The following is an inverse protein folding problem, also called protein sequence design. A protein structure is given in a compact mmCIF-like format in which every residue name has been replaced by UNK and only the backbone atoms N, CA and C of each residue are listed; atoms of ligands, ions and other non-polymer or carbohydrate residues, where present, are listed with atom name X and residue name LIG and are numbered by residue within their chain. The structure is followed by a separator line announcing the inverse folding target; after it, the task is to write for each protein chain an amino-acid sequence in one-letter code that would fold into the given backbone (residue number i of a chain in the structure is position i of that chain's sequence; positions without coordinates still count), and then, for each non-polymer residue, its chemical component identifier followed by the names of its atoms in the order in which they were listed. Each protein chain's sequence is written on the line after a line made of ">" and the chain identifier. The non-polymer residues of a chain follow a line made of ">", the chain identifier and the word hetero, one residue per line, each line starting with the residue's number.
data_IF_645155412781
#
_entry.id   IF_645155412781
#
_cell.length_a   1.000
_cell.length_b   1.000
_cell.length_c   1.000
_cell.angle_alpha   90.00
_cell.angle_beta   90.00
_cell.angle_gamma   90.00
#
_symmetry.space_group_name_H-M   'P 1'
#
loop_
_entity.id
_entity.type
_entity.pdbx_description
1 polymer ?
#
# COMPACT_ATOMS: atom_id res chain seq x y z
N UNK A 1 -18.59 4.10 -8.30
CA UNK A 1 -16.70 5.12 -8.28
C UNK A 1 -16.24 3.55 -7.72
N UNK A 2 -16.03 3.21 -6.53
CA UNK A 2 -15.60 1.72 -6.21
C UNK A 2 -15.64 0.45 -6.93
N UNK A 3 -16.08 0.50 -7.54
CA UNK A 3 -16.59 -0.69 -8.30
C UNK A 3 -15.38 -0.51 -9.42
N UNK A 4 -15.53 0.48 -10.79
CA UNK A 4 -14.60 1.06 -10.93
C UNK A 4 -13.08 0.79 -10.77
N UNK A 5 -12.86 1.38 -9.32
CA UNK A 5 -11.58 1.46 -8.95
C UNK A 5 -11.12 -0.01 -8.71
N UNK A 6 -12.13 -0.73 -8.49
CA UNK A 6 -11.97 -2.39 -8.11
C UNK A 6 -11.51 -2.93 -9.47
N UNK A 7 -11.84 -2.45 -10.46
CA UNK A 7 -11.32 -2.93 -11.76
C UNK A 7 -10.29 -2.59 -12.05
N UNK A 8 -9.42 -1.35 -12.19
CA UNK A 8 -8.63 -0.91 -12.47
C UNK A 8 -7.31 -1.43 -11.41
N UNK A 9 -7.86 -1.80 -9.92
CA UNK A 9 -7.17 -2.59 -9.20
C UNK A 9 -6.74 -3.92 -9.88
N UNK A 10 -7.47 -4.81 -10.09
CA UNK A 10 -7.45 -5.70 -10.82
C UNK A 10 -6.59 -6.13 -11.82
N UNK A 11 -6.47 -5.02 -12.81
CA UNK A 11 -5.77 -4.84 -14.01
C UNK A 11 -4.57 -4.95 -13.58
N UNK A 12 -3.89 -4.03 -12.79
CA UNK A 12 -2.42 -4.05 -12.10
C UNK A 12 -1.61 -5.06 -11.68
N UNK A 13 -2.48 -6.41 -11.08
CA UNK A 13 -2.15 -7.74 -10.98
C UNK A 13 -1.63 -9.01 -12.31
N UNK A 14 -2.44 -8.27 -13.47
CA UNK A 14 -2.52 -8.58 -14.48
C UNK A 14 -1.27 -8.01 -15.49
N UNK A 15 -1.42 -6.67 -15.66
CA UNK A 15 -0.23 -6.09 -16.32
C UNK A 15 0.92 -6.25 -15.41
N UNK A 16 1.49 -6.46 -14.23
CA UNK A 16 2.19 -7.31 -13.52
C UNK A 16 2.80 -8.57 -14.17
N UNK A 17 1.70 -9.48 -14.57
CA UNK A 17 2.02 -10.46 -14.96
C UNK A 17 2.90 -10.69 -16.25
N UNK A 18 2.21 -9.85 -17.32
CA UNK A 18 2.82 -9.41 -18.79
C UNK A 18 3.89 -9.03 -18.92
N UNK A 19 5.04 -8.59 -17.26
CA UNK A 19 5.68 -7.95 -17.75
C UNK A 19 6.94 -9.10 -17.63
N UNK A 20 7.24 -9.69 -18.06
CA UNK A 20 8.38 -10.77 -18.10
C UNK A 20 10.10 -9.90 -18.02
N UNK A 21 10.17 -9.30 -18.83
CA UNK A 21 11.53 -8.72 -18.73
C UNK A 21 12.23 -7.90 -16.91
N UNK A 22 11.40 -7.37 -16.92
CA UNK A 22 11.26 -6.44 -15.96
C UNK A 22 11.15 -6.80 -14.41
N UNK A 23 12.43 -6.92 -13.49
CA UNK A 23 12.76 -6.98 -11.84
C UNK A 23 11.62 -6.13 -11.42
N UNK A 24 10.92 -7.04 -10.03
CA UNK A 24 9.92 -6.51 -9.48
C UNK A 24 10.01 -5.33 -8.91
N UNK A 25 11.10 -4.86 -8.53
CA UNK A 25 12.09 -3.83 -8.20
C UNK A 25 12.06 -2.34 -9.37
N UNK A 26 12.27 -2.51 -10.78
CA UNK A 26 11.99 -1.52 -11.49
C UNK A 26 10.53 -1.39 -11.91
N UNK A 27 9.58 -2.36 -12.08
CA UNK A 27 8.26 -1.83 -11.53
C UNK A 27 7.92 -0.89 -10.55
N UNK A 28 8.19 -1.54 -9.17
CA UNK A 28 7.48 -0.83 -8.22
C UNK A 28 8.75 1.00 -8.28
N UNK A 29 9.80 0.95 -8.81
CA UNK A 29 10.15 2.43 -9.04
C UNK A 29 9.55 2.93 -10.49
N UNK A 30 9.33 2.61 -11.42
CA UNK A 30 8.30 3.21 -12.43
C UNK A 30 6.89 3.34 -12.01
N UNK A 31 6.62 2.24 -11.40
CA UNK A 31 4.71 2.57 -10.99
C UNK A 31 4.64 3.85 -9.81
N UNK A 32 5.70 3.80 -9.04
CA UNK A 32 6.19 4.98 -8.32
C UNK A 32 6.20 6.18 -8.44
N UNK A 33 7.61 6.01 -9.77
CA UNK A 33 7.89 6.92 -10.24
C UNK A 33 6.52 8.39 -11.06
N UNK A 34 6.24 7.10 -11.90
CA UNK A 34 5.17 7.38 -12.57
C UNK A 34 3.87 8.10 -11.58
N UNK A 35 3.55 7.78 -10.75
CA UNK A 35 2.53 8.38 -9.87
C UNK A 35 3.10 9.77 -9.47
N UNK A 36 3.94 9.34 -8.90
CA UNK A 36 4.74 10.80 -8.08
C UNK A 36 4.34 11.65 -9.29
N UNK A 37 4.90 11.94 -10.50
CA UNK A 37 4.91 13.17 -11.60
C UNK A 37 3.25 13.38 -11.85
N UNK A 38 2.66 11.87 -11.84
CA UNK A 38 1.02 12.49 -12.30
C UNK A 38 0.31 13.33 -11.31
N UNK A 39 1.16 12.90 -9.63
CA UNK A 39 0.45 13.63 -8.62
C UNK A 39 0.56 15.16 -8.81
N UNK A 40 1.97 15.33 -8.85
CA UNK A 40 3.11 16.10 -9.08
C UNK A 40 2.10 17.11 -9.83
N UNK A 41 1.92 16.89 -10.92
CA UNK A 41 1.04 17.75 -12.17
C UNK A 41 -0.27 17.91 -11.80
N UNK A 42 -1.13 17.47 -11.17
CA UNK A 42 -2.73 17.03 -10.71
C UNK A 42 -2.65 18.15 -9.54
N UNK A 43 -1.70 18.51 -8.37
CA UNK A 43 -1.63 19.22 -7.28
C UNK A 43 -1.12 20.00 -7.85
N UNK A 44 -0.10 20.01 -8.59
CA UNK A 44 0.33 21.48 -9.30
C UNK A 44 -0.85 22.57 -10.05
N UNK A 45 -1.46 21.50 -10.59
CA UNK A 45 -3.00 22.58 -11.60
C UNK A 45 -3.76 22.56 -10.08
N UNK A 46 -3.84 22.00 -9.34
CA UNK A 46 -5.13 22.29 -8.50
C UNK A 46 -4.49 23.29 -7.23
N UNK A 47 -3.59 23.47 -6.87
CA UNK A 47 -2.96 24.18 -6.17
C UNK A 47 -2.04 25.24 -6.28
N UNK A 48 -2.07 25.75 -7.25
CA UNK A 48 -1.39 26.63 -8.04
C UNK A 48 0.06 27.24 -6.79
N UNK A 49 0.86 26.48 -6.72
CA UNK A 49 1.51 26.49 -6.34
C UNK A 49 1.92 27.16 -4.36
N UNK A 50 0.32 26.81 -3.64
CA UNK A 50 0.05 26.67 -2.50
C UNK A 50 0.42 25.50 -2.05
N UNK A 51 0.87 24.58 -2.91
CA UNK A 51 1.03 23.37 -1.84
C UNK A 51 2.27 23.12 -1.08
N UNK A 52 3.27 23.78 -0.99
CA UNK A 52 3.84 24.05 -0.08
C UNK A 52 3.12 24.63 1.42
N UNK A 53 2.34 25.36 1.14
CA UNK A 53 1.33 25.79 2.12
C UNK A 53 0.32 25.08 3.21
N UNK A 54 0.75 23.80 2.53
CA UNK A 54 0.04 22.76 3.45
C UNK A 54 -0.21 23.03 4.94
N UNK A 55 -1.51 23.44 5.56
CA UNK A 55 -1.48 24.15 6.82
C UNK A 55 -0.38 22.83 8.16
N UNK A 56 0.66 23.67 8.75
CA UNK A 56 2.04 22.56 9.52
C UNK A 56 1.09 22.09 10.16
N UNK A 57 -0.01 21.79 10.82
CA UNK A 57 -0.52 20.53 11.57
C UNK A 57 -1.12 19.49 10.88
N UNK A 58 -0.84 19.84 9.72
CA UNK A 58 -1.27 18.64 9.00
C UNK A 58 0.02 17.72 8.17
N UNK A 59 1.12 18.71 8.35
CA UNK A 59 2.39 17.64 7.88
C UNK A 59 2.78 16.19 8.57
N UNK A 60 3.14 16.60 10.13
CA UNK A 60 3.33 15.32 10.22
C UNK A 60 2.29 13.64 10.16
N UNK A 61 1.04 14.02 10.33
CA UNK A 61 0.52 12.95 10.00
C UNK A 61 0.32 12.18 8.62
N UNK A 62 0.52 13.34 7.63
CA UNK A 62 0.66 12.87 6.00
C UNK A 62 1.32 12.35 5.93
N UNK A 63 2.96 12.71 6.40
CA UNK A 63 4.50 12.25 6.59
C UNK A 63 4.18 10.79 6.76
N UNK A 64 3.33 10.41 8.03
CA UNK A 64 3.68 9.33 8.78
C UNK A 64 2.74 8.49 8.03
N UNK A 65 1.67 8.59 7.76
CA UNK A 65 1.09 8.03 6.54
C UNK A 65 0.87 7.47 5.27
N UNK A 66 1.96 8.57 4.55
CA UNK A 66 2.90 8.42 3.68
C UNK A 66 4.20 7.48 3.60
N UNK A 67 4.54 7.63 4.44
CA UNK A 67 5.60 6.48 4.78
C UNK A 67 5.33 5.37 4.93
N UNK A 68 3.62 4.98 6.08
CA UNK A 68 3.43 3.77 6.12
C UNK A 68 2.98 3.24 4.44
N UNK A 69 2.53 4.17 4.12
CA UNK A 69 2.02 3.40 2.61
C UNK A 69 3.33 3.12 1.55
N UNK A 70 4.21 3.55 1.75
CA UNK A 70 5.34 3.84 1.18
C UNK A 70 5.79 2.25 1.46
N UNK A 71 6.17 2.07 2.93
CA UNK A 71 6.59 0.61 2.98
C UNK A 71 5.68 -0.18 2.26
N UNK A 72 4.31 -0.36 2.60
CA UNK A 72 3.22 -1.23 2.14
C UNK A 72 3.52 -1.31 0.82
N UNK A 73 3.84 -0.29 0.07
CA UNK A 73 3.67 -0.85 -1.70
C UNK A 73 5.26 -1.66 -1.97
N UNK A 74 6.41 -1.15 -1.23
CA UNK A 74 7.44 -2.02 -1.09
C UNK A 74 6.93 -3.45 -0.66
N UNK A 75 6.66 -3.81 0.71
CA UNK A 75 6.63 -5.51 1.07
C UNK A 75 5.71 -6.02 -0.07
N UNK A 76 4.44 -5.47 -0.44
CA UNK A 76 3.73 -5.64 -1.31
C UNK A 76 4.29 -6.57 -2.65
N UNK A 77 5.03 -5.72 -2.95
CA UNK A 77 5.72 -6.11 -4.31
C UNK A 77 7.30 -6.98 -3.86
N UNK A 78 7.65 -7.23 -2.46
CA UNK A 78 8.28 -7.82 -2.15
C UNK A 78 7.49 -9.08 -1.85
N UNK A 79 6.10 -9.29 -1.00
CA UNK A 79 5.51 -10.80 -1.15
C UNK A 79 5.32 -11.11 -2.82
N UNK A 80 4.97 -10.31 -3.29
CA UNK A 80 4.87 -10.47 -4.94
C UNK A 80 5.70 -11.67 -5.23
N UNK A 81 6.97 -11.03 -5.18
CA UNK A 81 8.09 -11.50 -5.61
C UNK A 81 8.49 -13.47 -4.83
N UNK A 82 8.11 -13.21 -3.76
CA UNK A 82 8.91 -14.43 -2.88
C UNK A 82 7.34 -15.13 -2.50
N UNK A 83 6.32 -14.99 -2.57
CA UNK A 83 4.66 -16.22 -2.40
C UNK A 83 3.94 -15.55 -3.95
N UNK A 84 3.22 -16.55 -3.83
CA UNK A 84 1.82 -16.60 -4.85
C UNK A 84 0.87 -15.22 -4.21
N UNK A 85 0.59 -14.74 -5.71
CA UNK A 85 -0.79 -13.96 -5.98
C UNK A 85 -1.55 -13.77 -4.39
N UNK A 86 -2.18 -15.17 -4.91
CA UNK A 86 -3.66 -15.81 -3.57
C UNK A 86 -2.75 -15.78 -2.54
N UNK A 87 -1.74 -16.48 -2.31
CA UNK A 87 -1.31 -15.93 -0.44
C UNK A 87 -0.78 -14.49 -0.07
N UNK A 88 -0.34 -13.59 -0.97
CA UNK A 88 -0.02 -12.47 -0.86
C UNK A 88 -1.25 -11.56 -0.41
N UNK A 89 -2.23 -12.18 -1.30
CA UNK A 89 -3.51 -11.30 -1.05
C UNK A 89 -4.43 -11.62 0.67
N UNK A 90 -4.45 -13.08 0.90
CA UNK A 90 -4.86 -13.59 1.66
C UNK A 90 -4.23 -12.41 3.22
N UNK A 91 -3.13 -13.04 3.08
CA UNK A 91 -2.17 -12.32 4.28
C UNK A 91 -2.36 -10.57 4.18
N UNK A 92 -2.83 -9.86 3.06
CA UNK A 92 -2.84 -8.82 3.04
C UNK A 92 -4.57 -8.27 3.57
N UNK A 93 -5.59 -9.26 3.20
CA UNK A 93 -6.70 -9.22 4.05
C UNK A 93 -6.86 -8.98 5.35
N UNK A 94 -5.89 -9.31 5.84
CA UNK A 94 -5.54 -8.79 8.06
C UNK A 94 -5.66 -7.53 8.27
N UNK A 95 -5.75 -6.39 6.97
CA UNK A 95 -5.02 -5.08 6.99
C UNK A 95 -6.34 -4.45 7.87
N UNK A 96 -7.55 -4.79 7.35
CA UNK A 96 -8.98 -4.32 8.03
C UNK A 96 -8.85 -4.70 9.95
N UNK A 97 -8.06 -6.24 10.04
CA UNK A 97 -8.24 -5.87 11.48
C UNK A 97 -6.83 -5.71 12.13
N UNK A 98 -6.13 -5.31 11.56
CA UNK A 98 -4.83 -4.38 12.28
C UNK A 98 -5.04 -2.68 12.35
N UNK A 99 -5.99 -2.59 11.11
CA UNK A 99 -6.60 -0.68 11.07
C UNK A 99 -7.54 -0.82 12.35
N UNK A 100 -8.59 -1.49 12.74
CA UNK A 100 -9.12 -1.88 13.84
C UNK A 100 -8.54 -1.75 15.03
N UNK A 101 -7.81 -2.59 15.26
CA UNK A 101 -7.13 -2.79 16.05
C UNK A 101 -6.06 -1.61 16.30
N UNK A 102 -5.55 -1.03 15.49
CA UNK A 102 -4.57 0.09 15.62
C UNK A 102 -5.28 1.35 16.13
N UNK A 103 -6.42 1.56 15.42
CA UNK A 103 -7.64 2.47 15.57
C UNK A 103 -7.76 2.65 17.41
N UNK A 104 -8.14 1.37 17.53
CA UNK A 104 -8.66 1.16 18.95
C UNK A 104 -7.53 1.82 20.11
N UNK A 105 -6.13 1.66 19.60
CA UNK A 105 -5.33 1.98 20.25
C UNK A 105 -5.12 3.21 20.43
N UNK A 106 -4.39 3.79 19.33
CA UNK A 106 -4.43 5.29 18.84
C UNK A 106 -5.56 6.17 19.13
N UNK A 107 -6.42 5.66 18.48
CA UNK A 107 -7.36 7.04 18.23
C UNK A 107 -9.05 6.65 19.24
N UNK A 108 -8.28 5.23 20.38
CA UNK A 108 -9.83 5.17 20.90
C UNK A 108 -11.07 4.84 20.50
N UNK A 109 -10.77 4.41 19.56
CA UNK A 109 -11.97 4.16 19.18
C UNK A 109 -12.87 3.33 19.04
N UNK A 110 -13.99 2.76 19.33
CA UNK A 110 -14.74 1.51 19.59
C UNK A 110 -15.23 0.62 18.45
N UNK A 111 -14.53 -0.59 18.73
CA UNK A 111 -15.31 -1.76 17.57
C UNK A 111 -16.85 -2.22 17.69
N UNK A 112 -17.08 -1.95 16.88
CA UNK A 112 -18.63 -2.58 16.66
C UNK A 112 -18.96 -3.90 16.35
N UNK A 113 -19.07 -4.54 16.96
CA UNK A 113 -19.58 -6.32 16.96
C UNK A 113 -19.49 -6.53 15.85
N UNK A 114 -20.74 -6.22 15.01
CA UNK A 114 -21.02 -6.26 13.40
C UNK A 114 -19.54 -6.58 12.55
N UNK A 115 -18.52 -5.45 13.17
CA UNK A 115 -17.26 -5.15 11.95
C UNK A 115 -16.48 -6.39 12.18
N UNK A 116 -16.25 -6.81 13.47
CA UNK A 116 -15.76 -8.72 13.85
C UNK A 116 -16.07 -9.55 12.84
N UNK A 117 -17.47 -9.51 13.28
CA UNK A 117 -18.52 -10.57 11.89
C UNK A 117 -17.84 -10.39 10.60
N UNK A 118 -17.97 -9.39 9.92
CA UNK A 118 -17.82 -9.23 8.39
C UNK A 118 -16.31 -9.29 8.14
N UNK A 119 -15.58 -8.83 9.11
CA UNK A 119 -14.02 -9.09 8.84
C UNK A 119 -13.85 -10.83 8.72
N UNK A 120 -14.33 -11.35 9.88
CA UNK A 120 -14.37 -12.93 10.36
C UNK A 120 -14.52 -13.49 8.29
N UNK A 121 -16.03 -13.34 8.34
CA UNK A 121 -16.96 -13.54 6.97
C UNK A 121 -15.49 -13.46 6.02
N UNK A 122 -14.93 -12.33 5.47
CA UNK A 122 -13.85 -12.16 4.65
C UNK A 122 -12.95 -13.45 4.44
N UNK A 123 -12.19 -13.48 5.81
CA UNK A 123 -11.21 -13.96 5.97
C UNK A 123 -11.36 -15.23 5.41
N UNK A 124 -12.65 -15.95 5.87
CA UNK A 124 -13.24 -17.56 5.78
C UNK A 124 -13.79 -17.51 4.11
N UNK A 125 -14.29 -16.76 3.54
CA UNK A 125 -14.12 -16.52 2.19
C UNK A 125 -13.12 -16.72 1.21
N UNK A 126 -12.03 -15.77 1.61
CA UNK A 126 -11.04 -15.64 1.12
C UNK A 126 -10.20 -16.88 1.03
N UNK A 127 -10.34 -18.07 2.61
CA UNK A 127 -9.48 -19.16 2.81
C UNK A 127 -10.22 -20.00 1.62
N UNK A 128 -11.96 -19.86 1.74
CA UNK A 128 -12.18 -21.29 0.63
C UNK A 128 -12.06 -20.52 -0.70
N UNK A 129 -11.65 -18.99 -1.02
CA UNK A 129 -11.04 -18.94 -2.53
C UNK A 129 -9.86 -19.61 -2.78
N UNK A 130 -8.58 -18.97 -1.70
CA UNK A 130 -7.39 -19.47 -2.22
C UNK A 130 -7.37 -21.11 -1.92
N UNK A 131 -7.78 -21.74 -1.18
CA UNK A 131 -7.72 -23.23 -0.79
C UNK A 131 -6.35 -23.81 -0.44
N UNK A 132 -6.25 -24.32 -1.71
CA UNK A 132 -5.30 -25.39 -1.70
C UNK A 132 -3.50 -24.70 -1.79
N UNK A 133 -3.97 -23.60 -2.39
CA UNK A 133 -2.79 -22.80 -3.07
C UNK A 133 -2.43 -21.87 -1.81
N UNK A 134 -2.16 -21.74 -0.69
CA UNK A 134 -1.93 -21.38 0.55
C UNK A 134 -0.76 -22.36 0.90
N UNK A 135 0.64 -21.90 0.11
CA UNK A 135 1.46 -23.01 0.81
C UNK A 135 2.37 -21.46 1.26
N UNK A 136 2.59 -22.22 2.96
CA UNK A 136 3.06 -21.48 3.86
C UNK A 136 4.71 -21.82 3.75
N UNK A 137 5.61 -21.31 2.73
CA UNK A 137 6.74 -22.27 2.33
C UNK A 137 7.71 -21.56 2.33
N UNK A 138 8.17 -19.99 2.36
CA UNK A 138 9.52 -19.49 2.48
C UNK A 138 9.69 -18.30 3.44
N UNK A 139 8.84 -18.04 4.25
CA UNK A 139 8.28 -17.14 5.28
C UNK A 139 8.95 -15.56 4.98
N UNK A 140 9.86 -15.38 4.07
CA UNK A 140 9.85 -14.14 3.41
C UNK A 140 8.90 -13.32 2.47
N UNK A 141 8.21 -13.99 1.81
CA UNK A 141 7.02 -13.54 0.65
C UNK A 141 6.12 -13.11 2.19
N UNK A 142 5.74 -13.98 2.89
CA UNK A 142 4.21 -13.80 3.93
C UNK A 142 4.76 -12.88 4.93
N UNK A 143 5.79 -12.88 5.74
CA UNK A 143 6.10 -11.77 6.09
C UNK A 143 6.25 -10.33 5.32
N UNK A 144 6.30 -10.19 4.67
CA UNK A 144 6.45 -9.11 3.64
C UNK A 144 5.29 -8.20 3.04
N UNK A 145 3.95 -9.57 3.13
CA UNK A 145 3.01 -9.32 2.73
C UNK A 145 2.31 -8.91 4.22
N UNK A 146 2.76 -9.28 5.26
CA UNK A 146 2.35 -8.72 7.06
C UNK A 146 2.63 -7.50 6.58
N UNK A 147 3.85 -6.91 6.30
CA UNK A 147 4.45 -5.55 6.84
C UNK A 147 3.77 -4.81 5.77
N UNK A 148 2.86 -4.96 4.48
CA UNK A 148 2.55 -4.24 3.59
C UNK A 148 0.86 -4.16 4.13
N UNK A 149 0.39 -5.40 4.92
CA UNK A 149 -0.95 -5.14 5.61
C UNK A 149 -0.60 -3.72 7.08
N UNK A 150 -0.10 -3.90 7.36
CA UNK A 150 0.17 -3.27 9.04
C UNK A 150 0.76 -1.60 8.31
N UNK A 151 1.41 -1.82 7.37
CA UNK A 151 2.20 -0.25 6.54
C UNK A 151 0.66 0.51 6.02
N UNK A 152 -0.32 -0.55 5.46
CA UNK A 152 -1.89 -0.22 4.86
C UNK A 152 -2.57 0.34 5.77
N UNK A 153 -2.57 -0.14 7.27
CA UNK A 153 -3.42 -0.11 8.20
C UNK A 153 -3.07 1.60 8.99
N UNK A 154 -1.35 1.35 9.16
CA UNK A 154 -0.65 2.84 9.84
C UNK A 154 -1.30 3.63 9.19
N UNK A 155 -1.04 3.68 7.32
CA UNK A 155 -1.38 4.50 6.78
C UNK A 155 -3.21 5.42 7.49
N UNK A 156 -3.55 4.32 6.94
CA UNK A 156 -5.84 4.65 7.25
C UNK A 156 -5.75 5.03 8.28
N UNK A 157 -5.24 4.98 9.62
CA UNK A 157 -5.47 5.50 10.98
C UNK A 157 -4.40 6.72 11.35
N UNK A 158 -3.73 7.13 10.35
CA UNK A 158 -2.91 8.38 10.31
C UNK A 158 -3.80 9.32 9.43
N UNK A 159 -4.77 8.66 8.72
CA UNK A 159 -5.93 9.84 7.90
C UNK A 159 -6.72 9.86 8.70
N UNK A 160 -7.23 9.18 9.60
CA UNK A 160 -8.71 9.42 10.63
C UNK A 160 -7.92 10.31 12.11
N UNK A 161 -7.10 10.25 12.25
CA UNK A 161 -5.90 10.69 13.16
C UNK A 161 -6.27 12.24 13.21
N UNK A 162 -6.06 12.50 11.76
CA UNK A 162 -6.55 14.35 11.38
C UNK A 162 -7.20 14.08 10.27
N UNK A 163 -8.88 14.91 10.48
CA UNK A 163 -9.42 14.68 9.54
C UNK A 163 -9.69 15.92 8.66
N UNK A 164 -8.32 17.36 8.88
CA UNK A 164 -7.59 17.98 7.92
C UNK A 164 -6.52 17.37 6.86
N UNK A 165 -6.22 15.89 7.13
CA UNK A 165 -5.47 15.14 5.92
C UNK A 165 -6.15 15.16 4.40
N UNK A 166 -5.03 15.84 3.51
CA UNK A 166 -5.92 15.09 2.31
C UNK A 166 -5.13 14.11 2.02
N UNK A 167 -5.70 13.46 1.80
CA UNK A 167 -5.55 11.77 1.01
C UNK A 167 -4.37 12.11 0.15
N UNK A 168 -4.70 12.99 -1.45
CA UNK A 168 -3.69 13.29 -2.15
C UNK A 168 -2.29 13.40 -1.79
N UNK A 169 -1.87 14.46 -1.15
CA UNK A 169 -0.80 14.77 -0.13
C UNK A 169 -0.05 13.42 0.39
N UNK A 170 -0.66 12.51 1.06
CA UNK A 170 -0.19 11.28 1.39
C UNK A 170 0.04 10.04 0.36
N UNK A 171 -0.77 9.74 -0.42
CA UNK A 171 -0.47 9.53 -1.68
C UNK A 171 0.65 9.73 -2.22
N UNK A 172 0.61 11.27 -2.57
CA UNK A 172 2.29 11.83 -2.87
C UNK A 172 3.53 11.33 -2.33
N UNK A 173 3.31 11.85 -1.39
CA UNK A 173 4.45 11.16 0.00
C UNK A 173 4.92 10.09 -0.46
N UNK A 174 3.78 9.02 -0.49
CA UNK A 174 3.92 7.39 -0.32
C UNK A 174 4.28 7.10 -1.42
N UNK A 175 4.53 7.84 -2.77
CA UNK A 175 4.59 7.62 -4.09
C UNK A 175 6.92 8.04 -3.93
N UNK A 176 6.73 9.41 -3.13
CA UNK A 176 7.80 9.65 -3.06
C UNK A 176 8.75 8.79 -2.64
N UNK A 177 8.50 8.22 -0.88
CA UNK A 177 9.14 7.09 -0.38
C UNK A 177 9.75 5.94 -0.97
N UNK A 178 8.62 5.27 -1.77
CA UNK A 178 8.65 4.45 -1.99
C UNK A 178 9.62 3.96 -3.71
N UNK A 179 9.36 5.32 -4.45
CA UNK A 179 10.14 5.98 -5.43
C UNK A 179 11.66 5.86 -4.90
N UNK A 180 12.07 6.40 -3.66
CA UNK A 180 13.22 6.11 -3.11
C UNK A 180 13.92 4.76 -2.38
N UNK A 181 12.61 4.17 -1.85
CA UNK A 181 13.28 2.86 -1.33
C UNK A 181 14.04 1.89 -2.22
N UNK A 182 12.68 1.53 -3.57
CA UNK A 182 13.17 0.95 -5.12
C UNK A 182 14.82 1.45 -5.32
N UNK A 183 14.69 3.07 -6.00
CA UNK A 183 15.94 3.50 -6.08
C UNK A 183 17.05 2.89 -5.52
N UNK A 184 17.11 3.32 -4.12
CA UNK A 184 18.30 2.69 -3.27
C UNK A 184 18.25 1.20 -3.53
N UNK A 185 17.37 0.12 -3.46
CA UNK A 185 17.36 -1.06 -3.80
C UNK A 185 18.08 -1.10 -4.89
N UNK A 186 17.53 -1.05 -6.24
CA UNK A 186 18.08 -0.59 -7.64
C UNK A 186 20.03 -0.58 -7.12
N UNK A 187 20.49 0.42 -6.68
CA UNK A 187 21.83 1.40 -6.81
C UNK A 187 22.20 -0.40 -5.80
N UNK A 188 21.61 -1.04 -4.60
CA UNK A 188 22.26 -1.80 -3.85
C UNK A 188 22.50 -2.98 -4.65
N UNK A 189 21.77 -3.68 -5.38
CA UNK A 189 21.58 -4.57 -6.52
C UNK A 189 22.60 -5.02 -7.56
N UNK A 190 23.45 -3.77 -8.00
CA UNK A 190 23.82 -3.20 -9.24
C UNK A 190 23.26 -3.28 -10.54
N UNK A 191 21.83 -3.68 -10.15
CA UNK A 191 20.59 -3.81 -11.52
C UNK A 191 20.64 -2.40 -11.80
N UNK A 192 20.49 -2.45 -13.51
CA UNK A 192 20.29 -1.79 -14.57
C UNK A 192 18.79 -1.03 -14.21
N UNK A 193 18.72 0.37 -13.63
CA UNK A 193 17.76 1.25 -14.13
C UNK A 193 16.80 1.16 -15.65
N UNK A 194 17.20 0.46 -16.64
CA UNK A 194 16.80 0.24 -17.94
C UNK A 194 15.68 -0.79 -18.33
N UNK A 195 15.22 -0.98 -18.55
CA UNK A 195 14.14 -2.41 -19.10
C UNK A 195 14.69 -2.58 -20.18
#
# INVERSE_FOLDING_TARGET
>A
MVLLAGVFWSTSGLIYRLIEEATSWQVLFYRSLALLIMLTLLLGFRYRLKFFRVSSGSLKPSLIGGFCLGIAFTGFILALENTTVPNAMFILAVAPFTTALLGRVILGESILSYMWVCMTATLIGLSIMVGEEISLGRGVGELSALIAALGFSGMTVSLRYNRKNDLLTTIFLASLFATIFAALILMIRDSSFIL
#
